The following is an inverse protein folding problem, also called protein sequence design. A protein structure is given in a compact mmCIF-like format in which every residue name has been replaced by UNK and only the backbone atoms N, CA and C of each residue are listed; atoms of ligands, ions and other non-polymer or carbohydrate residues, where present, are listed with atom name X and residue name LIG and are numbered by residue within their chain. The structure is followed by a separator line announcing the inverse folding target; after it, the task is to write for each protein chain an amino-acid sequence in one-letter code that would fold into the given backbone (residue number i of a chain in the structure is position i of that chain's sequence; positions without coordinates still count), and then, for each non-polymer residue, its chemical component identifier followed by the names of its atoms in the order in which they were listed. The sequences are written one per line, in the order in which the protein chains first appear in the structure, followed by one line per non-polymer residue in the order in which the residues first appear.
data_IF_109168335208
#
_entry.id   IF_109168335208
#
_cell.length_a   1.000
_cell.length_b   1.000
_cell.length_c   1.000
_cell.angle_alpha   90.00
_cell.angle_beta   90.00
_cell.angle_gamma   90.00
#
_symmetry.space_group_name_H-M   'P 1'
#
loop_
_entity.id
_entity.type
_entity.pdbx_description
1 polymer ?
#
# COMPACT_ATOMS: atom_id res chain seq x y z
N UNK A 1 15.26 -10.71 -4.99
CA UNK A 1 14.02 -10.65 -5.29
C UNK A 1 13.98 -11.77 -6.63
N UNK A 2 12.47 -12.68 -6.76
CA UNK A 2 12.57 -13.37 -8.05
C UNK A 2 10.59 -13.15 -8.57
N UNK A 3 10.59 -13.85 -9.55
CA UNK A 3 9.24 -13.08 -10.46
C UNK A 3 8.13 -13.35 -9.74
N UNK A 4 7.84 -15.05 -9.12
CA UNK A 4 6.94 -15.11 -7.78
C UNK A 4 6.65 -14.08 -7.18
N UNK A 5 7.60 -13.58 -6.51
CA UNK A 5 6.96 -12.34 -4.93
C UNK A 5 7.33 -11.20 -5.84
N UNK A 6 7.39 -10.92 -7.48
CA UNK A 6 7.06 -9.60 -8.02
C UNK A 6 5.53 -9.55 -8.55
N UNK A 7 5.28 -11.27 -8.97
CA UNK A 7 3.67 -11.23 -9.57
C UNK A 7 2.93 -11.34 -8.75
N UNK A 8 3.15 -11.54 -7.28
CA UNK A 8 2.29 -11.76 -6.24
C UNK A 8 1.90 -10.60 -5.41
N UNK A 9 2.94 -9.68 -5.67
CA UNK A 9 2.89 -8.19 -5.02
C UNK A 9 2.24 -7.23 -6.24
N UNK A 10 2.11 -7.41 -7.33
CA UNK A 10 1.81 -7.22 -8.26
C UNK A 10 0.43 -7.02 -8.86
N UNK A 11 0.05 -8.26 -8.77
CA UNK A 11 -1.53 -8.80 -8.56
C UNK A 11 -2.46 -8.63 -7.41
N UNK A 12 -1.74 -8.56 -6.41
CA UNK A 12 -2.54 -8.36 -5.05
C UNK A 12 -2.88 -7.42 -5.59
N UNK A 13 -2.12 -6.21 -6.00
CA UNK A 13 -2.20 -4.05 -5.72
C UNK A 13 -3.36 -4.27 -6.67
N UNK A 14 -2.94 -4.82 -7.90
CA UNK A 14 -4.15 -4.48 -8.89
C UNK A 14 -5.30 -5.40 -8.37
N UNK A 15 -6.03 -6.69 -7.64
CA UNK A 15 -6.93 -7.05 -7.32
C UNK A 15 -7.42 -5.74 -6.25
N UNK A 16 -6.90 -5.24 -5.32
CA UNK A 16 -7.07 -4.66 -4.49
C UNK A 16 -7.84 -3.48 -4.99
N UNK A 17 -6.48 -2.12 -6.01
CA UNK A 17 -7.21 -1.61 -6.43
C UNK A 17 -8.57 -1.32 -7.16
N UNK A 18 -8.57 -2.60 -7.84
CA UNK A 18 -10.17 -3.24 -9.01
C UNK A 18 -11.23 -3.36 -7.85
N UNK A 19 -10.96 -4.05 -6.74
CA UNK A 19 -12.04 -3.99 -5.59
C UNK A 19 -12.31 -2.29 -4.94
N UNK A 20 -11.36 -1.25 -4.75
CA UNK A 20 -11.89 -0.17 -4.49
C UNK A 20 -12.51 0.48 -5.65
N UNK A 21 -11.93 0.00 -7.11
CA UNK A 21 -12.69 1.13 -8.09
C UNK A 21 -13.99 0.51 -8.39
N UNK A 22 -14.34 -0.68 -8.12
CA UNK A 22 -15.99 -0.91 -8.24
C UNK A 22 -16.90 -0.86 -7.31
N UNK A 23 -16.38 -0.26 -5.99
CA UNK A 23 -17.36 0.60 -4.70
C UNK A 23 -16.99 -0.93 -4.07
N UNK A 24 -16.47 -1.54 -3.54
CA UNK A 24 -16.59 -2.98 -2.99
C UNK A 24 -16.05 -3.15 -1.46
N UNK A 25 -14.59 -1.80 -1.40
CA UNK A 25 -13.69 -1.62 -0.34
C UNK A 25 -14.43 -1.46 0.46
N UNK A 26 -14.39 -1.71 1.81
CA UNK A 26 -15.36 -1.51 2.92
C UNK A 26 -14.44 -0.24 3.59
N UNK A 27 -15.37 0.74 4.22
CA UNK A 27 -14.71 1.71 4.53
C UNK A 27 -15.39 2.04 6.38
N UNK A 28 -14.49 2.35 7.59
CA UNK A 28 -14.60 2.08 8.54
C UNK A 28 -15.31 3.54 8.68
N UNK A 29 -15.53 4.70 7.95
CA UNK A 29 -16.16 5.88 7.80
C UNK A 29 -17.66 5.93 7.75
N UNK A 30 -17.84 4.37 7.09
CA UNK A 30 -19.52 4.29 6.18
C UNK A 30 -19.23 3.45 4.96
N UNK A 31 -19.88 2.49 5.00
CA UNK A 31 -20.59 1.87 3.40
C UNK A 31 -18.93 1.25 2.87
N UNK A 32 -18.43 1.69 1.51
CA UNK A 32 -17.56 1.28 0.83
C UNK A 32 -16.87 2.55 0.01
N UNK A 33 -15.77 2.11 -0.41
CA UNK A 33 -15.28 3.45 -0.75
C UNK A 33 -15.81 4.09 -1.67
N UNK A 34 -15.62 4.86 -2.51
CA UNK A 34 -16.72 5.32 -3.60
C UNK A 34 -15.98 4.21 -4.95
N UNK A 35 -16.39 4.25 -5.82
CA UNK A 35 -16.41 4.12 -7.66
C UNK A 35 -15.30 5.06 -7.93
N UNK A 36 -14.12 4.11 -8.35
CA UNK A 36 -13.14 5.11 -9.15
C UNK A 36 -13.51 5.09 -10.70
N UNK A 37 -13.57 6.55 -11.47
CA UNK A 37 -13.71 6.24 -12.86
C UNK A 37 -12.74 6.46 -13.79
N UNK A 38 -11.37 6.42 -13.57
CA UNK A 38 -9.93 5.97 -14.29
C UNK A 38 -8.96 5.40 -12.85
N UNK A 39 -9.47 4.48 -12.27
CA UNK A 39 -7.98 3.78 -11.79
C UNK A 39 -6.86 2.65 -12.65
N UNK A 40 -5.71 3.33 -12.83
CA UNK A 40 -4.89 2.89 -13.44
C UNK A 40 -4.46 1.08 -12.75
N UNK A 41 -4.29 0.46 -13.91
CA UNK A 41 -3.63 -0.55 -13.76
C UNK A 41 -2.02 -0.40 -13.56
N UNK A 42 -1.39 -0.97 -12.57
CA UNK A 42 -0.12 -0.57 -11.98
C UNK A 42 0.41 -2.06 -13.14
N UNK A 43 1.81 -1.47 -13.39
CA UNK A 43 2.76 -2.19 -14.07
C UNK A 43 4.27 -2.22 -13.11
N UNK A 44 5.39 -3.39 -13.47
CA UNK A 44 6.18 -4.25 -12.54
C UNK A 44 6.99 -3.02 -13.14
N UNK A 45 7.95 -2.38 -12.75
CA UNK A 45 8.73 -1.37 -12.69
C UNK A 45 10.13 -2.29 -11.64
N UNK A 46 11.44 -2.78 -12.63
CA UNK A 46 12.60 -3.30 -11.83
C UNK A 46 13.47 -1.91 -11.49
N UNK A 47 13.37 -0.71 -11.86
CA UNK A 47 13.71 0.52 -10.89
C UNK A 47 13.68 0.70 -9.43
N UNK A 48 12.25 0.46 -9.56
CA UNK A 48 11.36 0.63 -8.17
C UNK A 48 12.08 -0.21 -7.38
N UNK A 49 12.18 -1.36 -8.28
CA UNK A 49 12.81 -2.93 -7.06
C UNK A 49 13.66 -2.82 -6.96
N UNK A 50 14.94 -2.11 -7.27
CA UNK A 50 16.31 -1.62 -7.05
C UNK A 50 16.46 -0.93 -5.67
N UNK A 51 15.73 0.23 -6.09
CA UNK A 51 15.59 1.15 -4.75
C UNK A 51 15.20 0.47 -3.93
N UNK A 52 13.52 -0.37 -3.67
CA UNK A 52 13.10 -0.36 -2.35
C UNK A 52 14.34 -1.87 -1.94
N UNK A 53 14.68 -2.82 -2.72
CA UNK A 53 15.87 -3.62 -2.75
C UNK A 53 16.93 -3.24 -1.74
N UNK A 54 17.52 -1.99 -2.24
CA UNK A 54 18.44 -0.95 -1.56
C UNK A 54 17.90 -0.84 -0.26
N UNK A 55 16.74 -0.11 0.00
CA UNK A 55 16.73 0.04 1.36
C UNK A 55 16.10 -0.64 2.42
N UNK A 56 15.87 -2.17 1.95
CA UNK A 56 15.19 -3.26 2.80
C UNK A 56 16.59 -3.38 2.98
N UNK A 57 17.38 -4.11 2.26
CA UNK A 57 19.18 -4.22 2.51
C UNK A 57 19.64 -3.86 4.48
N UNK A 58 19.25 -2.59 4.39
CA UNK A 58 19.43 -2.11 5.64
C UNK A 58 19.54 -2.85 6.39
N UNK A 59 18.38 -3.02 6.62
CA UNK A 59 17.39 -3.53 7.81
C UNK A 59 17.21 -2.41 8.93
N UNK A 60 16.51 -1.50 8.47
CA UNK A 60 15.96 -0.39 8.95
C UNK A 60 14.86 -0.56 9.04
N UNK A 61 14.04 -0.24 10.23
CA UNK A 61 12.43 0.05 9.65
C UNK A 61 12.23 1.68 9.72
N UNK A 62 12.24 2.06 8.78
CA UNK A 62 11.37 3.38 8.99
C UNK A 62 11.67 4.11 7.28
N UNK A 63 11.37 4.96 7.03
CA UNK A 63 11.45 5.53 5.71
C UNK A 63 12.30 6.06 5.00
N UNK A 64 12.98 5.98 3.80
CA UNK A 64 13.86 6.83 3.30
C UNK A 64 13.84 8.22 3.01
N UNK A 65 14.73 8.82 3.04
CA UNK A 65 14.78 10.29 3.13
C UNK A 65 14.20 10.68 1.80
N UNK A 66 13.27 12.05 1.87
CA UNK A 66 12.35 12.49 0.91
C UNK A 66 13.32 12.93 -0.36
N UNK A 67 13.97 13.18 0.22
CA UNK A 67 15.23 13.95 -0.95
C UNK A 67 16.18 12.86 -1.85
N UNK A 68 16.36 11.52 -1.77
CA UNK A 68 16.39 10.20 -1.64
C UNK A 68 15.05 9.53 -2.97
N UNK A 69 14.09 10.18 -2.59
CA UNK A 69 13.51 9.14 -3.75
C UNK A 69 12.02 10.75 -4.44
N UNK A 70 12.73 11.44 -4.59
CA UNK A 70 12.17 12.58 -5.27
C UNK A 70 10.96 11.78 -6.62
N UNK A 71 9.97 12.07 -6.35
CA UNK A 71 8.77 11.59 -7.44
C UNK A 71 8.14 10.15 -6.87
N UNK A 72 8.66 9.67 -6.68
CA UNK A 72 8.40 8.30 -5.54
C UNK A 72 7.75 7.83 -4.03
N UNK A 73 6.42 7.03 -4.39
CA UNK A 73 6.03 6.89 -2.98
C UNK A 73 6.56 5.85 -2.25
N UNK A 74 6.58 5.07 -1.09
CA UNK A 74 7.31 4.24 -0.27
C UNK A 74 6.11 3.70 0.83
N UNK A 75 5.88 2.53 0.98
CA UNK A 75 5.29 1.77 1.72
C UNK A 75 6.26 0.98 2.39
N UNK A 76 6.28 0.47 3.85
CA UNK A 76 7.11 -0.30 4.50
C UNK A 76 6.42 -1.36 5.62
N UNK A 77 7.02 -2.29 5.69
CA UNK A 77 6.51 -3.53 6.18
C UNK A 77 7.65 -4.30 7.03
N UNK A 78 7.40 -5.08 8.66
CA UNK A 78 8.14 -5.82 8.61
C UNK A 78 6.84 -6.89 9.84
N UNK A 79 7.49 -8.08 9.68
CA UNK A 79 7.48 -8.89 10.47
C UNK A 79 8.23 -10.03 11.31
N UNK A 80 8.15 -10.21 12.45
CA UNK A 80 8.68 -11.13 13.47
C UNK A 80 8.34 -12.62 12.71
N UNK A 81 8.79 -12.96 11.76
CA UNK A 81 8.86 -14.30 11.29
C UNK A 81 9.55 -15.14 9.98
N UNK A 82 11.37 -14.86 10.82
CA UNK A 82 12.09 -15.32 10.23
C UNK A 82 11.83 -16.26 9.20
N UNK A 83 11.23 -17.50 9.23
CA UNK A 83 10.85 -18.32 8.37
C UNK A 83 9.41 -18.38 7.64
N UNK A 84 9.34 -16.88 7.04
CA UNK A 84 8.07 -15.95 5.96
C UNK A 84 8.37 -16.36 4.76
N UNK A 85 7.79 -17.05 3.98
CA UNK A 85 7.78 -17.44 2.94
C UNK A 85 7.82 -15.82 2.19
N UNK A 86 8.63 -15.49 1.22
CA UNK A 86 8.71 -14.60 0.47
C UNK A 86 7.66 -13.61 -0.06
N UNK A 87 7.48 -15.00 -1.31
CA UNK A 87 5.94 -14.31 -1.36
C UNK A 87 4.38 -13.97 -0.58
N UNK A 88 4.59 -14.98 0.56
CA UNK A 88 3.60 -14.80 1.31
C UNK A 88 3.36 -13.31 2.18
N UNK A 89 4.70 -13.27 2.33
CA UNK A 89 5.12 -11.70 3.63
C UNK A 89 4.86 -10.55 2.58
N UNK A 90 5.08 -10.61 1.10
CA UNK A 90 4.98 -9.79 0.41
C UNK A 90 3.29 -9.32 -0.14
N UNK A 91 2.49 -10.40 0.11
CA UNK A 91 0.85 -10.64 0.21
C UNK A 91 0.26 -9.77 1.25
N UNK A 92 0.91 -10.05 2.19
CA UNK A 92 0.87 -9.98 3.78
C UNK A 92 1.31 -8.06 3.79
N UNK A 93 2.12 -7.81 2.97
CA UNK A 93 2.51 -6.57 3.61
C UNK A 93 1.50 -5.62 2.22
N UNK A 94 1.17 -5.90 1.37
CA UNK A 94 0.50 -4.54 0.29
C UNK A 94 -1.38 -4.91 1.16
N UNK A 95 -1.93 -6.67 2.04
CA UNK A 95 -2.75 -6.47 2.53
C UNK A 95 -2.99 -5.44 4.12
N UNK A 96 -2.07 -5.87 4.72
CA UNK A 96 -1.65 -5.39 5.57
C UNK A 96 -2.29 -3.30 5.57
N UNK A 97 -1.28 -3.20 4.19
CA UNK A 97 -1.16 -1.43 3.87
C UNK A 97 -2.82 -1.10 3.82
N UNK A 98 -3.43 -2.23 2.86
CA UNK A 98 -4.91 -2.09 2.25
C UNK A 98 -5.98 -1.63 3.49
N UNK A 99 -6.04 -2.99 4.86
CA UNK A 99 -6.82 -3.05 5.61
C UNK A 99 -6.87 -1.41 6.35
N UNK A 100 -6.18 -0.43 6.81
CA UNK A 100 -5.74 0.85 6.96
C UNK A 100 -7.49 1.25 6.25
N UNK A 101 -8.22 1.31 5.03
CA UNK A 101 -9.24 1.76 5.49
C UNK A 101 -10.56 1.00 5.88
N UNK A 102 -10.60 -0.43 5.89
CA UNK A 102 -11.42 -0.97 6.95
C UNK A 102 -11.49 -0.88 8.62
N UNK A 103 -10.04 -0.58 8.65
CA UNK A 103 -9.87 -0.06 9.79
C UNK A 103 -9.82 1.09 10.92
N UNK A 104 -9.84 2.48 9.20
CA UNK A 104 -9.64 4.05 10.16
C UNK A 104 -10.59 4.40 9.02
N UNK A 105 -10.63 4.37 7.97
CA UNK A 105 -11.43 4.89 6.85
C UNK A 105 -10.88 6.32 6.51
N UNK A 106 -11.57 6.80 5.40
CA UNK A 106 -11.27 7.66 4.16
C UNK A 106 -12.73 8.66 3.96
N UNK A 107 -13.49 7.92 4.49
CA UNK A 107 -14.84 8.74 3.92
C UNK A 107 -15.22 8.73 2.35
N UNK A 108 -16.14 8.91 2.12
CA UNK A 108 -16.99 9.34 0.90
C UNK A 108 -16.56 10.28 -0.01
N UNK A 109 -15.91 11.25 0.75
CA UNK A 109 -15.33 12.69 0.00
C UNK A 109 -13.93 12.40 -0.95
N UNK A 110 -13.40 11.52 -0.13
CA UNK A 110 -12.43 10.75 -0.58
C UNK A 110 -11.02 11.60 -0.98
N UNK A 111 -10.90 12.72 0.17
CA UNK A 111 -9.70 13.36 0.28
C UNK A 111 -8.21 13.15 1.21
N UNK A 112 -7.77 13.37 0.77
CA UNK A 112 -6.02 13.17 1.63
C UNK A 112 -5.93 14.48 2.45
N UNK A 113 -6.30 14.80 3.01
CA UNK A 113 -6.61 16.43 4.17
C UNK A 113 -5.60 15.74 5.32
N UNK A 114 -4.76 17.13 6.09
CA UNK A 114 -4.50 16.94 6.99
C UNK A 114 -5.38 16.87 8.55
N UNK A 115 -6.45 16.82 8.79
CA UNK A 115 -7.25 16.45 9.17
C UNK A 115 -7.34 14.59 9.36
N UNK A 116 -7.86 14.53 7.70
CA UNK A 116 -7.45 12.99 8.02
C UNK A 116 -6.31 12.07 8.65
N UNK A 117 -5.13 12.44 8.09
CA UNK A 117 -3.84 12.24 8.41
C UNK A 117 -3.34 12.64 9.99
N UNK A 118 -3.81 13.44 10.94
CA UNK A 118 -3.50 14.15 12.11
C UNK A 118 -5.07 12.86 13.50
N UNK A 119 -5.44 12.55 12.65
CA UNK A 119 -6.65 11.80 13.52
C UNK A 119 -5.63 10.38 14.66
N UNK A 120 -5.82 10.75 15.34
CA UNK A 120 -5.33 9.76 16.58
C UNK A 120 -5.22 8.08 16.64
N UNK A 121 -3.99 8.05 16.92
CA UNK A 121 -3.98 6.67 16.57
C UNK A 121 -4.57 5.57 15.44
N UNK A 122 -4.42 6.31 13.93
CA UNK A 122 -4.68 6.31 12.77
C UNK A 122 -3.71 5.84 12.07
N UNK A 123 -3.46 5.43 10.82
CA UNK A 123 -2.70 5.08 9.71
C UNK A 123 -3.43 4.79 8.34
N UNK A 124 -3.53 5.94 7.63
CA UNK A 124 -3.74 6.03 6.34
C UNK A 124 -3.14 6.23 4.90
N UNK A 125 -2.00 6.45 4.94
CA UNK A 125 -0.82 6.31 3.58
C UNK A 125 -0.93 5.92 3.18
N UNK A 126 -0.50 4.11 3.77
CA UNK A 126 -0.12 3.34 2.95
C UNK A 126 -1.48 2.76 2.06
N UNK A 127 -2.54 2.88 2.47
CA UNK A 127 -3.91 2.37 1.85
C UNK A 127 -3.55 3.46 0.79
N UNK A 128 -4.34 4.74 1.05
CA UNK A 128 -4.35 6.04 -0.05
C UNK A 128 -2.87 5.47 -0.83
N UNK A 129 -1.51 5.12 -0.87
CA UNK A 129 -0.80 4.95 -1.81
C UNK A 129 -1.06 3.88 -2.58
N UNK A 130 -1.53 2.90 -2.10
CA UNK A 130 -1.99 1.25 -2.64
C UNK A 130 -3.50 1.76 -3.74
N UNK A 131 -4.24 2.70 -3.08
CA UNK A 131 -5.30 3.01 -4.16
C UNK A 131 -5.17 4.27 -4.73
N UNK A 132 -4.24 4.84 -4.83
CA UNK A 132 -4.30 5.69 -5.65
C UNK A 132 -4.72 5.76 -7.56
#
# INVERSE_FOLDING_TARGET
MNDEIRQKILDVHNELRSLTARGLAKDKLGGTAPQAAAMYKLQYKCDLEKFAVAHASKCVYGHTAQSSRQGVGENIFAISLPSAERPWAGEMAVKSWFEELEKYGVGQENLFTDELVNRNNTMIGHYTQVSR
#
